data_IF_501133184949
#
_entry.id   IF_501133184949
#
_cell.length_a   1.000
_cell.length_b   1.000
_cell.length_c   1.000
_cell.angle_alpha   90.00
_cell.angle_beta   90.00
_cell.angle_gamma   90.00
#
_symmetry.space_group_name_H-M   'P 1'
#
loop_
_entity.id
_entity.type
_entity.pdbx_description
1 polymer ?
#
# COMPACT_ATOMS: atom_id res chain seq x y z
N UNK A 1 -31.07 1.57 28.31
CA UNK A 1 -30.58 2.82 28.24
C UNK A 1 -30.07 2.59 26.15
N UNK A 2 -31.28 3.28 25.84
CA UNK A 2 -30.97 2.88 24.21
C UNK A 2 -29.68 3.90 23.78
N UNK A 3 -28.82 3.55 23.04
CA UNK A 3 -27.50 4.07 22.29
C UNK A 3 -28.17 4.97 21.22
N UNK A 4 -28.43 6.58 21.02
CA UNK A 4 -28.27 6.75 20.00
C UNK A 4 -27.29 6.85 18.50
N UNK A 5 -27.56 5.98 17.22
CA UNK A 5 -26.64 5.46 16.37
C UNK A 5 -27.19 6.75 15.96
N UNK A 6 -26.06 7.72 15.60
CA UNK A 6 -25.82 9.04 15.54
C UNK A 6 -25.31 8.58 13.83
N UNK A 7 -26.56 8.49 12.62
CA UNK A 7 -26.42 8.47 11.00
C UNK A 7 -26.04 9.44 10.52
N UNK A 8 -24.55 9.05 10.47
CA UNK A 8 -23.57 10.05 9.15
C UNK A 8 -24.59 10.12 8.13
N UNK A 9 -24.90 10.66 7.69
CA UNK A 9 -25.96 10.66 6.65
C UNK A 9 -24.64 11.23 5.47
N UNK A 10 -23.92 10.32 4.46
CA UNK A 10 -23.29 10.79 3.72
C UNK A 10 -24.31 11.64 2.38
N UNK A 11 -24.00 12.73 1.95
CA UNK A 11 -24.71 13.27 1.32
C UNK A 11 -24.63 12.89 -0.24
N UNK A 12 -25.99 12.08 -0.43
CA UNK A 12 -25.92 12.20 -2.26
C UNK A 12 -25.94 10.56 -2.72
N UNK A 13 -25.70 9.40 -2.07
CA UNK A 13 -25.64 8.00 -2.53
C UNK A 13 -26.80 7.37 -1.25
N UNK A 14 -27.83 7.36 -1.62
CA UNK A 14 -28.78 6.38 -1.43
C UNK A 14 -28.44 4.76 -1.70
N UNK A 15 -27.87 4.09 -1.21
CA UNK A 15 -27.35 2.97 -0.82
C UNK A 15 -28.64 1.92 -0.71
N UNK A 16 -28.55 0.30 -1.60
CA UNK A 16 -29.52 -0.11 -1.43
C UNK A 16 -29.11 -1.42 -0.36
N UNK A 17 -30.28 -1.29 0.30
CA UNK A 17 -30.09 -2.60 1.19
C UNK A 17 -29.77 -3.70 1.23
N UNK A 18 -28.64 -4.00 1.68
CA UNK A 18 -28.11 -5.62 1.22
C UNK A 18 -29.01 -6.67 2.37
N UNK A 19 -29.16 -7.69 1.48
CA UNK A 19 -29.94 -9.06 2.60
C UNK A 19 -29.20 -9.65 2.45
N UNK A 20 -28.37 -10.19 3.43
CA UNK A 20 -27.30 -10.64 4.08
C UNK A 20 -28.01 -12.08 4.16
N UNK A 21 -27.09 -13.09 3.36
CA UNK A 21 -26.48 -14.46 3.67
C UNK A 21 -25.59 -14.91 2.34
N UNK A 22 -24.84 -14.47 2.32
CA UNK A 22 -23.61 -14.74 1.59
C UNK A 22 -22.54 -15.66 2.31
N UNK A 23 -22.30 -16.76 2.06
CA UNK A 23 -21.76 -17.72 2.61
C UNK A 23 -20.07 -17.25 1.97
N UNK A 24 -19.45 -17.25 2.88
CA UNK A 24 -17.59 -17.38 2.09
C UNK A 24 -17.14 -17.79 1.33
N UNK A 25 -17.58 -18.77 0.49
CA UNK A 25 -17.26 -19.76 -0.48
C UNK A 25 -17.50 -18.57 -2.22
N UNK A 26 -18.45 -17.46 -2.02
CA UNK A 26 -19.26 -16.91 -2.82
C UNK A 26 -18.21 -15.81 -2.86
N UNK A 27 -17.67 -15.01 -1.80
CA UNK A 27 -16.67 -14.24 -1.82
C UNK A 27 -15.67 -14.67 -2.45
N UNK A 28 -14.93 -15.87 -1.71
CA UNK A 28 -13.44 -16.23 -2.57
C UNK A 28 -13.35 -16.22 -4.42
N UNK A 29 -14.50 -16.37 -4.69
CA UNK A 29 -14.35 -16.33 -6.69
C UNK A 29 -14.56 -15.13 -7.26
N UNK A 30 -15.52 -13.73 -6.30
CA UNK A 30 -15.85 -12.67 -7.10
C UNK A 30 -15.04 -11.72 -6.18
N UNK A 31 -14.01 -11.13 -6.59
CA UNK A 31 -13.63 -9.67 -6.06
C UNK A 31 -15.46 -8.53 -6.03
N UNK A 32 -15.59 -7.56 -4.84
CA UNK A 32 -16.26 -6.87 -5.41
C UNK A 32 -15.92 -6.33 -6.96
N UNK A 33 -17.03 -6.12 -7.31
CA UNK A 33 -16.93 -5.35 -9.24
C UNK A 33 -17.10 -3.95 -8.49
N UNK A 34 -17.41 -3.05 -7.83
CA UNK A 34 -17.31 -1.58 -7.20
C UNK A 34 -16.86 -1.68 -5.79
N UNK A 35 -16.63 -0.75 -5.13
CA UNK A 35 -16.13 -0.13 -4.13
C UNK A 35 -14.92 0.77 -4.07
N UNK A 36 -13.78 0.42 -3.41
CA UNK A 36 -12.86 1.60 -2.79
C UNK A 36 -11.62 0.72 -3.61
N UNK A 37 -10.37 1.13 -3.95
CA UNK A 37 -9.03 0.88 -5.07
C UNK A 37 -8.35 1.22 -2.66
N UNK A 38 -7.66 0.45 -2.44
CA UNK A 38 -7.25 0.76 -0.74
C UNK A 38 -6.14 0.60 -1.02
N UNK A 39 -5.21 0.43 -1.85
CA UNK A 39 -3.78 0.09 -2.45
C UNK A 39 -3.23 1.36 -3.24
N UNK A 40 -2.66 2.37 -3.49
CA UNK A 40 -2.45 3.22 -4.49
C UNK A 40 -0.66 4.48 -4.05
N UNK A 41 0.05 4.56 -5.42
CA UNK A 41 0.98 5.38 -4.73
C UNK A 41 1.47 6.27 -5.81
N UNK A 42 1.61 7.66 -5.14
CA UNK A 42 2.06 8.90 -6.02
C UNK A 42 3.09 9.07 -5.78
N UNK A 43 3.41 10.13 -6.07
CA UNK A 43 4.97 10.83 -6.47
C UNK A 43 5.46 10.84 -5.37
N UNK A 44 4.93 10.84 -4.12
CA UNK A 44 5.69 11.05 -2.64
C UNK A 44 6.67 9.41 -2.46
N UNK A 45 6.28 8.73 -3.20
CA UNK A 45 7.02 7.58 -2.94
C UNK A 45 7.59 7.00 -4.19
N UNK A 46 7.02 5.50 -5.06
CA UNK A 46 7.56 5.16 -6.30
C UNK A 46 6.33 5.29 -7.38
N UNK A 47 5.42 6.27 -7.11
CA UNK A 47 4.29 6.47 -8.38
C UNK A 47 4.75 7.93 -9.24
N UNK A 48 4.13 7.59 -10.35
CA UNK A 48 4.13 8.87 -11.30
C UNK A 48 3.38 9.42 -11.74
N UNK A 49 1.77 9.29 -10.24
CA UNK A 49 1.55 10.46 -10.46
C UNK A 49 0.96 11.49 -9.35
N UNK A 50 0.31 12.39 -9.62
CA UNK A 50 0.27 13.63 -8.36
C UNK A 50 -1.06 12.41 -7.68
N UNK A 51 -1.63 12.92 -6.22
CA UNK A 51 -2.16 12.55 -5.58
C UNK A 51 -3.78 12.83 -5.85
N UNK A 52 -3.74 14.24 -6.66
CA UNK A 52 -4.91 14.98 -7.57
C UNK A 52 -5.22 13.92 -8.62
N UNK A 53 -3.80 13.63 -9.43
CA UNK A 53 -4.03 12.82 -10.72
C UNK A 53 -4.62 11.44 -10.20
N UNK A 54 -4.52 10.89 -8.96
CA UNK A 54 -5.27 9.70 -8.37
C UNK A 54 -6.33 9.66 -8.27
N UNK A 55 -6.82 11.29 -7.28
CA UNK A 55 -8.30 11.35 -7.45
C UNK A 55 -8.99 11.45 -8.34
N UNK A 56 -8.45 12.13 -9.03
CA UNK A 56 -9.18 12.73 -10.40
C UNK A 56 -9.82 11.11 -11.27
N UNK A 57 -8.83 10.76 -11.36
CA UNK A 57 -9.00 9.39 -11.87
C UNK A 57 -9.51 8.20 -11.25
N UNK A 58 -9.69 8.11 -9.96
CA UNK A 58 -10.44 7.25 -9.76
C UNK A 58 -12.27 8.05 -9.67
N UNK A 59 -12.55 8.65 -9.40
CA UNK A 59 -13.56 9.42 -9.42
C UNK A 59 -14.14 9.29 -10.79
N UNK A 60 -13.68 9.54 -12.27
CA UNK A 60 -13.57 9.64 -13.56
C UNK A 60 -13.66 7.92 -13.90
N UNK A 61 -13.45 6.94 -12.72
CA UNK A 61 -13.69 5.10 -12.98
C UNK A 61 -15.10 4.92 -12.29
N UNK A 62 -15.36 6.03 -11.26
CA UNK A 62 -16.84 5.80 -10.67
C UNK A 62 -16.37 5.00 -9.28
N UNK A 63 -14.91 5.14 -8.74
CA UNK A 63 -15.46 4.15 -7.39
C UNK A 63 -15.75 5.03 -6.36
N UNK A 64 -16.04 4.53 -5.50
CA UNK A 64 -16.47 5.12 -4.14
C UNK A 64 -15.91 5.83 -3.34
N UNK A 65 -14.16 5.11 -3.70
CA UNK A 65 -13.26 6.21 -2.89
C UNK A 65 -12.13 5.48 -3.00
N UNK A 66 -10.78 5.82 -3.05
CA UNK A 66 -9.15 5.21 -2.84
C UNK A 66 -8.95 5.47 -1.55
N UNK A 67 -7.87 4.81 -1.28
CA UNK A 67 -6.81 5.27 -0.27
C UNK A 67 -5.44 5.78 -1.14
N UNK A 68 -4.78 6.45 -0.08
CA UNK A 68 -3.45 7.38 -0.99
C UNK A 68 -2.44 6.28 0.76
N UNK A 69 -1.62 4.80 -0.25
CA UNK A 69 -0.74 4.38 0.57
C UNK A 69 0.76 4.45 0.24
N UNK A 70 1.56 5.68 0.33
CA UNK A 70 2.38 5.88 -0.35
C UNK A 70 3.86 5.17 0.35
N UNK A 71 5.07 4.55 0.13
CA UNK A 71 5.85 3.64 1.09
C UNK A 71 6.19 4.74 2.41
N UNK A 72 6.20 4.43 3.41
CA UNK A 72 6.94 4.97 4.21
C UNK A 72 6.50 6.98 4.58
N UNK A 73 5.12 6.95 4.66
CA UNK A 73 4.90 8.37 4.43
C UNK A 73 3.61 8.93 4.48
N UNK A 74 3.32 9.78 5.17
CA UNK A 74 1.84 10.82 5.19
C UNK A 74 2.61 11.78 4.16
N UNK A 75 3.26 12.23 3.37
CA UNK A 75 3.07 13.48 3.07
C UNK A 75 2.73 13.69 1.84
N UNK A 76 1.95 12.77 0.79
CA UNK A 76 1.00 12.84 -0.10
C UNK A 76 -0.29 13.10 0.48
N UNK A 77 -1.06 12.95 1.56
CA UNK A 77 -2.19 13.28 2.29
C UNK A 77 -3.10 14.44 2.19
N UNK A 78 -2.51 15.51 2.43
CA UNK A 78 -2.81 16.85 2.16
C UNK A 78 -3.68 16.99 0.91
N UNK A 79 -2.54 16.98 -0.26
CA UNK A 79 -2.98 17.01 -1.56
C UNK A 79 -3.98 16.32 -1.88
N UNK A 80 -3.68 14.91 -1.45
CA UNK A 80 -5.04 13.65 -1.73
C UNK A 80 -6.37 14.48 -1.00
N UNK A 81 -6.25 14.91 -0.01
CA UNK A 81 -7.44 15.34 1.01
C UNK A 81 -7.99 16.86 0.00
N UNK A 82 -7.13 17.24 0.06
CA UNK A 82 -7.83 18.82 -0.86
C UNK A 82 -8.68 18.23 -2.28
N UNK A 83 -7.59 17.26 -2.92
CA UNK A 83 -8.32 17.01 -4.12
C UNK A 83 -9.79 15.95 -4.06
N UNK A 84 -9.32 15.37 -2.74
CA UNK A 84 -10.79 14.41 -2.78
C UNK A 84 -12.28 15.45 -2.58
N UNK A 85 -12.12 16.37 -1.74
CA UNK A 85 -13.04 17.59 -1.31
C UNK A 85 -13.43 18.33 -3.27
N UNK A 86 -12.11 18.62 -3.75
CA UNK A 86 -12.58 19.07 -4.81
C UNK A 86 -13.80 18.34 -5.80
N UNK A 87 -12.89 16.87 -6.16
CA UNK A 87 -13.97 16.29 -6.64
C UNK A 87 -15.26 15.19 -6.23
N UNK A 88 -15.36 15.42 -4.81
CA UNK A 88 -16.33 14.74 -4.22
C UNK A 88 -16.35 13.20 -4.21
N UNK A 89 -15.09 12.80 -4.28
CA UNK A 89 -14.36 11.86 -3.64
C UNK A 89 -14.40 11.06 -2.82
N UNK A 90 -14.50 10.11 -1.52
CA UNK A 90 -14.13 9.61 -0.46
C UNK A 90 -12.97 9.22 -0.61
N UNK A 91 -11.67 9.60 0.94
CA UNK A 91 -10.14 9.05 0.77
C UNK A 91 -10.61 8.82 2.12
N UNK A 92 -9.43 7.36 1.87
CA UNK A 92 -9.06 6.35 3.14
C UNK A 92 -7.21 7.00 3.40
N UNK A 93 -6.71 7.35 4.51
CA UNK A 93 -5.67 7.99 4.17
C UNK A 93 -4.68 6.79 5.17
N UNK A 94 -3.66 6.72 4.74
CA UNK A 94 -2.79 5.77 4.93
C UNK A 94 -1.22 5.34 4.14
N UNK A 95 -0.57 4.07 4.43
CA UNK A 95 0.56 4.28 4.25
C UNK A 95 1.50 2.62 4.17
N UNK A 96 1.81 2.27 2.71
CA UNK A 96 2.65 0.83 2.85
C UNK A 96 3.97 1.18 3.78
N UNK A 97 3.85 0.38 4.97
CA UNK A 97 5.19 0.08 5.45
C UNK A 97 5.94 -0.80 4.79
N UNK A 98 7.15 -0.99 5.02
CA UNK A 98 8.06 -2.00 4.95
C UNK A 98 8.19 -2.12 6.54
N UNK A 99 8.56 -3.96 6.04
CA UNK A 99 8.62 -4.61 7.29
C UNK A 99 9.29 -5.76 7.10
N UNK A 100 9.35 -6.76 8.17
CA UNK A 100 10.70 -8.21 7.60
C UNK A 100 10.02 -9.06 9.26
N UNK A 101 9.65 -10.00 8.73
CA UNK A 101 8.91 -11.33 9.25
C UNK A 101 9.86 -12.43 9.01
N UNK A 102 10.77 -12.52 9.76
CA UNK A 102 11.69 -13.30 10.36
C UNK A 102 12.56 -14.34 8.59
N UNK A 103 12.70 -12.73 8.51
CA UNK A 103 13.66 -12.85 6.96
C UNK A 103 12.49 -12.37 5.37
N UNK A 104 11.39 -12.79 5.72
CA UNK A 104 10.36 -12.77 4.99
C UNK A 104 9.81 -11.19 4.90
N UNK A 105 10.66 -10.37 3.64
CA UNK A 105 10.05 -9.04 3.43
C UNK A 105 8.39 -8.95 3.40
N UNK A 106 7.96 -7.77 3.95
CA UNK A 106 6.37 -7.86 4.21
C UNK A 106 6.23 -6.25 3.89
N UNK A 107 5.22 -6.01 3.68
CA UNK A 107 4.92 -4.31 3.17
C UNK A 107 3.64 -4.70 3.88
N UNK A 108 3.26 -3.50 5.11
CA UNK A 108 2.17 -3.46 5.88
C UNK A 108 1.20 -2.29 5.45
N UNK A 109 0.13 -2.58 5.13
CA UNK A 109 -0.90 -1.31 4.64
C UNK A 109 -1.17 -0.38 7.03
N UNK A 110 -0.78 0.32 6.32
CA UNK A 110 -1.34 1.15 7.54
C UNK A 110 -2.69 2.11 7.18
N UNK A 111 -3.91 2.11 7.74
CA UNK A 111 -4.92 2.93 7.54
C UNK A 111 -5.63 3.31 8.92
N UNK A 112 -5.97 4.80 8.51
CA UNK A 112 -6.37 6.28 9.56
C UNK A 112 -5.99 6.41 11.17
N UNK A 113 -4.56 6.20 10.94
CA UNK A 113 -3.88 5.87 12.27
C UNK A 113 -3.59 7.63 12.74
N UNK A 114 -3.14 8.36 13.80
CA UNK A 114 -2.64 8.98 13.81
C UNK A 114 -1.30 9.55 13.43
N UNK A 115 -1.31 10.36 12.59
CA UNK A 115 0.34 10.54 12.08
C UNK A 115 1.20 11.87 12.46
N UNK A 116 0.79 11.86 14.31
CA UNK A 116 1.44 12.68 15.23
C UNK A 116 1.94 11.64 15.98
N UNK A 117 1.48 10.75 16.32
CA UNK A 117 2.05 9.40 17.33
C UNK A 117 3.78 9.23 16.87
N UNK A 118 4.17 9.44 18.21
CA UNK A 118 5.63 9.12 18.01
C UNK A 118 6.62 8.12 17.55
N UNK A 119 5.71 6.64 17.60
CA UNK A 119 5.81 5.33 17.34
C UNK A 119 5.89 5.45 16.24
N UNK A 120 5.01 5.59 15.53
CA UNK A 120 4.55 5.54 13.69
C UNK A 120 5.65 6.64 13.05
N UNK A 121 5.43 7.83 13.90
CA UNK A 121 6.42 9.09 12.48
C UNK A 121 7.85 8.53 12.82
N UNK A 122 8.45 7.82 14.08
CA UNK A 122 9.70 7.73 15.08
C UNK A 122 9.73 6.33 13.51
N UNK A 123 9.15 5.97 13.11
CA UNK A 123 9.39 3.83 12.40
C UNK A 123 9.61 4.63 10.51
N UNK A 124 8.62 5.74 10.57
CA UNK A 124 8.67 6.32 8.99
C UNK A 124 9.85 6.90 8.72
N UNK A 125 10.70 7.77 9.81
CA UNK A 125 12.00 8.92 9.69
C UNK A 125 12.99 7.57 9.75
N UNK A 126 13.02 6.32 10.55
CA UNK A 126 13.81 5.25 10.27
C UNK A 126 13.87 5.06 9.05
N UNK A 127 13.14 4.19 8.46
CA UNK A 127 12.65 3.56 7.43
C UNK A 127 13.00 4.36 5.97
N UNK A 128 12.84 5.55 6.13
CA UNK A 128 13.14 6.67 4.63
C UNK A 128 14.63 7.00 4.84
N UNK A 129 15.66 6.70 5.79
CA UNK A 129 16.70 6.89 6.63
C UNK A 129 17.48 5.79 5.60
N UNK A 130 17.30 4.56 6.01
CA UNK A 130 17.54 3.33 5.70
C UNK A 130 17.28 3.34 4.05
N UNK A 131 16.13 3.69 3.71
CA UNK A 131 15.99 3.76 2.36
C UNK A 131 17.12 4.58 1.27
N UNK A 132 17.03 5.72 1.57
CA UNK A 132 17.91 6.54 1.32
C UNK A 132 19.38 6.49 1.36
N UNK A 133 19.76 5.76 2.07
CA UNK A 133 20.94 5.36 2.32
C UNK A 133 21.61 3.72 1.38
N UNK A 134 20.47 2.98 1.71
CA UNK A 134 20.75 2.22 0.86
C UNK A 134 20.53 2.27 -0.41
N UNK A 135 19.45 3.03 -0.94
CA UNK A 135 19.68 3.74 -2.46
C UNK A 135 20.60 4.32 -2.97
N UNK A 136 21.64 5.10 -2.30
CA UNK A 136 22.78 5.44 -2.46
C UNK A 136 23.56 4.81 -2.63
N UNK A 137 24.11 3.83 -1.93
CA UNK A 137 24.94 2.45 -2.02
C UNK A 137 24.67 2.05 -3.05
N UNK A 138 23.58 1.59 -3.52
CA UNK A 138 23.18 0.96 -4.43
C UNK A 138 23.19 1.70 -6.14
N UNK A 139 23.11 2.84 -6.22
CA UNK A 139 23.81 4.03 -7.31
C UNK A 139 24.85 3.68 -7.07
N UNK A 140 26.14 3.74 -6.03
CA UNK A 140 27.77 3.67 -6.37
C UNK A 140 27.80 2.28 -6.94
N UNK A 141 27.27 1.25 -6.10
CA UNK A 141 27.96 -0.13 -7.25
C UNK A 141 27.15 0.13 -8.85
N UNK A 142 25.92 0.74 -8.88
CA UNK A 142 25.46 0.60 -10.25
C UNK A 142 26.22 1.44 -11.26
N UNK A 143 26.47 2.44 -10.33
CA UNK A 143 27.75 3.54 -11.52
C UNK A 143 28.63 3.03 -12.12
N UNK A 144 29.36 2.12 -11.70
CA UNK A 144 30.81 1.01 -12.73
C UNK A 144 30.16 0.82 -13.27
N UNK A 145 29.01 0.09 -13.85
CA UNK A 145 28.86 -0.65 -15.31
C UNK A 145 27.51 0.08 -15.86
N UNK A 146 26.97 0.95 -15.28
CA UNK A 146 25.68 2.38 -16.08
C UNK A 146 25.97 3.56 -16.29
N UNK A 147 25.83 3.91 -17.12
CA UNK A 147 26.07 5.71 -16.83
C UNK A 147 25.31 6.54 -16.37
N UNK A 148 24.59 6.26 -14.64
CA UNK A 148 23.95 6.73 -14.16
C UNK A 148 24.80 7.64 -12.70
N UNK A 149 24.70 8.56 -12.18
CA UNK A 149 24.68 9.26 -10.82
C UNK A 149 23.87 9.35 -10.42
N UNK A 150 24.43 9.87 -8.71
CA UNK A 150 23.33 9.95 -7.80
C UNK A 150 22.29 11.66 -8.16
N UNK A 151 22.74 11.95 -8.86
CA UNK A 151 21.84 13.55 -9.72
C UNK A 151 20.95 12.75 -10.33
N UNK A 152 21.51 11.81 -11.13
CA UNK A 152 20.42 11.74 -12.16
C UNK A 152 19.45 10.87 -11.95
N UNK A 153 19.60 10.07 -10.38
CA UNK A 153 18.29 9.58 -9.49
C UNK A 153 17.52 10.36 -8.94
N UNK A 154 18.12 11.61 -8.58
CA UNK A 154 17.46 13.02 -7.63
C UNK A 154 16.52 13.45 -8.60
N UNK A 155 17.43 13.42 -10.16
CA UNK A 155 16.47 14.10 -11.17
C UNK A 155 14.78 13.47 -11.53
N UNK A 156 15.06 12.18 -10.88
CA UNK A 156 13.67 11.17 -11.08
C UNK A 156 12.65 11.46 -10.08
N UNK A 157 13.05 12.28 -9.13
CA UNK A 157 11.84 12.86 -7.73
C UNK A 157 11.27 13.86 -8.18
N UNK A 158 10.18 14.60 -7.69
CA UNK A 158 9.06 15.06 -8.17
C UNK A 158 8.88 16.14 -7.36
N UNK A 159 8.63 15.46 -6.20
CA UNK A 159 8.21 15.99 -4.96
C UNK A 159 9.11 16.80 -3.88
N UNK A 160 10.15 16.58 -4.12
CA UNK A 160 11.22 17.49 -3.48
C UNK A 160 11.58 16.19 -1.72
N UNK A 161 12.10 16.98 -1.27
CA UNK A 161 13.03 16.27 0.04
C UNK A 161 11.73 15.12 0.83
N UNK A 162 10.55 15.08 0.43
CA UNK A 162 9.50 14.50 1.43
C UNK A 162 9.43 13.26 0.42
N UNK A 163 9.73 12.64 -0.89
CA UNK A 163 9.86 11.45 -1.29
C UNK A 163 10.24 10.62 -1.05
N UNK A 164 9.55 8.90 -0.67
CA UNK A 164 10.53 8.05 -0.15
C UNK A 164 10.93 7.79 -1.16
N UNK A 165 12.65 7.68 -1.35
CA UNK A 165 13.61 7.75 -2.44
C UNK A 165 13.96 5.91 -2.31
N UNK A 166 13.45 5.48 -3.69
CA UNK A 166 13.81 3.78 -3.14
C UNK A 166 13.83 3.17 -4.66
N UNK A 167 14.41 2.06 -5.33
CA UNK A 167 15.04 1.43 -6.48
C UNK A 167 13.67 1.91 -7.52
N UNK A 168 13.06 1.87 -7.39
CA UNK A 168 11.77 2.54 -8.55
C UNK A 168 12.44 4.04 -8.80
N UNK A 169 13.57 4.40 -8.30
CA UNK A 169 13.89 6.04 -8.46
C UNK A 169 15.50 5.61 -9.40
N UNK A 170 15.80 4.64 -9.10
CA UNK A 170 17.06 4.28 -9.78
C UNK A 170 16.88 3.29 -11.20
N UNK A 171 15.49 2.76 -11.04
CA UNK A 171 14.93 2.12 -12.44
C UNK A 171 14.76 3.33 -13.35
N UNK A 172 14.17 3.99 -13.06
CA UNK A 172 13.92 5.34 -13.77
C UNK A 172 14.65 6.17 -14.58
N UNK A 173 16.12 6.13 -13.81
CA UNK A 173 17.33 7.08 -13.80
C UNK A 173 18.21 6.15 -15.36
N UNK A 174 17.87 5.04 -14.64
CA UNK A 174 18.29 3.67 -15.86
C UNK A 174 17.86 3.72 -17.15
N UNK A 175 16.51 3.93 -17.07
CA UNK A 175 15.43 4.12 -18.11
C UNK A 175 15.86 5.28 -19.14
N UNK A 176 15.98 6.91 -18.31
CA UNK A 176 16.22 7.81 -18.97
C UNK A 176 17.82 8.02 -19.51
N UNK A 177 18.77 7.55 -18.79
CA UNK A 177 20.47 6.98 -19.52
C UNK A 177 19.95 6.27 -20.20
N UNK A 178 18.55 5.43 -20.92
CA UNK A 178 18.89 4.77 -22.10
C UNK A 178 19.55 2.98 -21.64
N UNK A 179 19.57 3.19 -20.69
CA UNK A 179 20.19 1.58 -19.96
C UNK A 179 18.91 0.59 -20.33
N UNK A 180 18.08 0.81 -20.15
CA UNK A 180 16.50 -0.53 -20.04
C UNK A 180 15.42 0.50 -21.03
N UNK A 181 14.54 -0.60 -21.67
CA UNK A 181 13.57 0.34 -21.99
C UNK A 181 12.46 0.75 -21.26
N UNK A 182 12.42 0.14 -20.15
CA UNK A 182 11.19 0.12 -18.90
C UNK A 182 11.95 0.05 -17.87
N UNK A 183 10.76 0.69 -16.73
CA UNK A 183 11.09 0.37 -15.14
C UNK A 183 11.41 -1.28 -14.96
N UNK A 184 9.91 -2.02 -15.89
CA UNK A 184 10.53 -3.80 -15.34
C UNK A 184 11.26 -4.16 -15.91
N UNK A 185 12.20 -3.81 -16.87
CA UNK A 185 13.07 -4.18 -17.53
C UNK A 185 14.41 -4.09 -16.82
N UNK A 186 14.38 -2.84 -16.17
CA UNK A 186 15.26 -2.58 -15.13
C UNK A 186 15.26 -3.75 -13.97
N UNK A 187 13.86 -3.82 -13.79
CA UNK A 187 13.83 -4.77 -12.30
C UNK A 187 14.14 -6.19 -12.59
N UNK A 188 14.14 -6.29 -13.48
CA UNK A 188 14.66 -7.91 -14.12
C UNK A 188 16.05 -7.72 -14.26
N UNK A 189 16.60 -6.43 -14.11
CA UNK A 189 18.05 -6.68 -14.50
C UNK A 189 18.97 -6.03 -13.04
N UNK A 190 19.47 -4.54 -13.15
CA UNK A 190 20.39 -4.24 -11.99
C UNK A 190 19.43 -3.78 -10.88
N UNK A 191 18.44 -3.31 -10.80
CA UNK A 191 17.18 -3.00 -9.43
C UNK A 191 17.11 -4.47 -9.18
N UNK A 192 17.09 -5.55 -9.67
CA UNK A 192 16.45 -6.63 -8.91
C UNK A 192 16.68 -6.99 -7.60
N UNK A 193 15.94 -7.70 -7.07
CA UNK A 193 16.77 -8.37 -5.91
C UNK A 193 17.52 -9.53 -5.95
N UNK A 194 18.17 -10.06 -6.99
CA UNK A 194 19.09 -11.28 -7.57
C UNK A 194 19.91 -10.52 -8.79
N UNK A 195 20.36 -9.08 -8.63
CA UNK A 195 20.92 -8.22 -8.71
C UNK A 195 22.16 -8.10 -8.21
N UNK A 196 23.22 -8.39 -8.60
CA UNK A 196 25.09 -8.67 -8.02
C UNK A 196 24.92 -6.84 -7.35
N UNK A 197 24.43 -5.82 -7.67
CA UNK A 197 23.97 -4.37 -6.98
C UNK A 197 22.59 -4.40 -6.07
N UNK A 198 21.95 -4.95 -5.75
CA UNK A 198 20.95 -5.34 -4.65
C UNK A 198 21.91 -5.27 -3.23
N UNK A 199 21.24 -4.67 -2.39
CA UNK A 199 21.42 -4.60 -0.59
C UNK A 199 19.86 -4.24 -0.23
N UNK A 200 19.42 -5.59 0.57
CA UNK A 200 18.04 -5.56 0.91
C UNK A 200 18.33 -4.35 1.95
N UNK A 201 17.36 -3.96 2.05
CA UNK A 201 16.73 -2.55 3.06
C UNK A 201 16.68 -3.17 4.40
N UNK A 202 17.49 -2.78 5.71
CA UNK A 202 17.00 -2.82 6.80
C UNK A 202 15.74 -2.37 7.57
N UNK A 203 15.01 -3.12 7.47
CA UNK A 203 13.48 -3.43 8.07
C UNK A 203 13.31 -3.55 9.20
N UNK A 204 12.21 -2.63 10.20
CA UNK A 204 11.87 -3.38 11.21
C UNK A 204 11.05 -4.83 11.33
N UNK A 205 11.00 -5.47 12.28
CA UNK A 205 10.15 -6.64 12.59
C UNK A 205 8.58 -5.98 12.08
N UNK A 206 7.90 -6.66 11.80
CA UNK A 206 6.47 -7.03 10.98
C UNK A 206 5.62 -6.93 12.36
N UNK A 207 5.87 -7.48 13.72
CA UNK A 207 5.19 -7.49 14.91
C UNK A 207 5.23 -6.29 15.29
N UNK A 208 6.44 -5.43 15.32
CA UNK A 208 6.71 -3.98 16.09
C UNK A 208 5.77 -2.94 15.12
N UNK A 209 5.53 -2.86 13.56
CA UNK A 209 5.01 -2.39 12.50
C UNK A 209 3.05 -2.15 13.31
N UNK A 210 2.90 -3.66 13.45
CA UNK A 210 1.78 -3.83 13.85
C UNK A 210 1.28 -3.49 14.94
N UNK A 211 1.93 -3.39 15.85
CA UNK A 211 1.76 -2.83 17.62
C UNK A 211 1.96 -1.32 17.26
N UNK A 212 2.98 -0.70 16.50
CA UNK A 212 3.16 0.75 16.22
C UNK A 212 1.67 1.46 15.21
N UNK A 213 1.37 0.74 14.62
CA UNK A 213 -0.26 1.34 13.95
C UNK A 213 -1.06 0.96 14.91
N UNK A 214 -1.18 0.49 15.85
CA UNK A 214 -2.69 -0.49 16.78
C UNK A 214 -1.87 1.00 17.96
N UNK A 215 -0.82 1.52 18.44
CA UNK A 215 -0.32 2.23 19.28
C UNK A 215 -1.07 3.94 18.44
N UNK A 216 -0.87 3.81 17.64
CA UNK A 216 -1.52 4.98 16.52
C UNK A 216 -2.96 5.42 16.19
N UNK A 217 -3.55 4.38 16.67
CA UNK A 217 -5.02 4.22 16.48
C UNK A 217 -5.43 3.65 15.05
N UNK A 218 -4.81 2.80 14.46
CA UNK A 218 -4.75 2.65 13.34
C UNK A 218 -5.64 1.19 12.82
N UNK A 219 -5.53 1.03 11.58
CA UNK A 219 -6.13 -0.31 11.68
C UNK A 219 -5.01 -0.67 10.48
N UNK A 220 -4.59 -2.03 10.50
CA UNK A 220 -3.35 -2.83 10.23
C UNK A 220 -3.82 -4.06 9.18
N UNK A 221 -2.90 -4.05 7.80
CA UNK A 221 -3.65 -5.43 6.62
C UNK A 221 -2.18 -5.42 6.39
N UNK A 222 -1.79 -6.57 6.10
CA UNK A 222 -0.93 -7.33 4.90
C UNK A 222 -0.97 -7.40 3.51
N UNK A 223 -0.34 -6.43 3.22
CA UNK A 223 -0.30 -6.17 1.41
C UNK A 223 0.10 -7.24 0.50
N UNK A 224 -0.50 -7.43 -0.25
CA UNK A 224 -0.39 -8.62 -1.57
C UNK A 224 0.24 -9.78 -0.72
N UNK A 225 0.41 -10.12 0.43
CA UNK A 225 0.00 -11.46 1.25
C UNK A 225 0.75 -12.67 0.41
N UNK A 226 -0.21 -13.01 -0.54
CA UNK A 226 0.18 -14.53 -1.68
C UNK A 226 0.70 -14.10 -3.05
N UNK A 227 1.50 -13.17 -2.76
CA UNK A 227 2.24 -12.64 -4.57
C UNK A 227 3.42 -13.46 -4.37
N UNK A 228 3.83 -14.67 -4.91
CA UNK A 228 5.04 -15.25 -5.06
C UNK A 228 6.00 -14.66 -5.98
N UNK A 229 5.56 -13.36 -6.73
CA UNK A 229 6.65 -12.34 -7.81
C UNK A 229 7.70 -11.84 -6.53
N UNK A 230 7.04 -11.48 -5.67
CA UNK A 230 7.79 -10.46 -4.57
C UNK A 230 8.67 -11.16 -3.62
N UNK A 231 7.99 -12.45 -2.61
CA UNK A 231 8.78 -13.40 -2.37
C UNK A 231 8.77 -14.82 -2.91
N UNK A 232 9.88 -15.62 -3.24
CA UNK A 232 10.09 -17.01 -3.35
C UNK A 232 9.43 -17.47 -2.29
N UNK A 233 9.63 -17.12 -1.06
CA UNK A 233 9.12 -17.84 -0.06
C UNK A 233 8.08 -16.74 0.74
N UNK A 234 6.59 -17.55 0.66
CA UNK A 234 5.25 -16.70 1.49
C UNK A 234 5.31 -16.68 2.75
N UNK A 235 4.44 -16.21 3.58
CA UNK A 235 4.28 -16.15 5.24
C UNK A 235 3.87 -17.01 5.56
N UNK A 236 4.14 -18.11 6.09
CA UNK A 236 3.65 -18.73 6.85
C UNK A 236 2.38 -18.72 7.68
N UNK A 237 1.58 -19.51 8.28
CA UNK A 237 0.27 -19.43 8.95
C UNK A 237 0.46 -19.19 10.64
N UNK A 238 1.68 -19.75 10.62
CA UNK A 238 2.27 -19.47 12.12
C UNK A 238 2.92 -17.93 11.75
N UNK A 239 3.53 -17.66 11.11
CA UNK A 239 3.95 -15.90 10.97
C UNK A 239 2.96 -14.92 10.94
N UNK A 240 1.81 -15.32 9.97
CA UNK A 240 0.96 -14.53 10.18
C UNK A 240 0.23 -14.87 11.38
N UNK A 241 -0.08 -15.54 11.98
CA UNK A 241 -0.53 -16.13 13.69
C UNK A 241 0.15 -14.82 14.09
N UNK A 242 1.01 -14.92 14.28
CA UNK A 242 2.27 -14.17 15.21
C UNK A 242 1.71 -12.22 14.92
N UNK A 243 1.32 -12.26 13.80
CA UNK A 243 0.82 -11.08 13.39
C UNK A 243 -0.72 -10.34 14.00
N UNK A 244 -1.40 -11.52 14.27
CA UNK A 244 -2.50 -11.69 14.39
C UNK A 244 -2.58 -11.55 16.08
N UNK A 245 -1.59 -12.54 17.07
CA UNK A 245 -1.46 -11.96 18.28
C UNK A 245 -0.85 -10.79 18.79
N UNK A 246 -0.08 -9.94 17.76
CA UNK A 246 -0.08 -8.83 17.72
C UNK A 246 -1.01 -7.36 17.23
N UNK A 247 -2.22 -7.89 16.61
CA UNK A 247 -3.12 -6.97 16.74
C UNK A 247 -3.03 -6.79 15.00
N UNK A 248 -3.10 -7.62 14.37
CA UNK A 248 -2.69 -7.40 12.95
C UNK A 248 -4.40 -7.37 12.75
N UNK A 249 -5.35 -6.58 11.78
CA UNK A 249 -6.51 -6.25 11.19
C UNK A 249 -7.00 -6.70 10.41
N UNK A 250 -5.95 -7.17 9.33
CA UNK A 250 -6.44 -7.45 8.02
C UNK A 250 -5.31 -8.06 6.96
N UNK A 251 -6.39 -8.92 5.92
CA UNK A 251 -4.89 -9.21 4.75
C UNK A 251 -5.48 -8.78 3.53
N UNK A 252 -4.75 -8.03 2.47
CA UNK A 252 -4.91 -7.97 1.56
C UNK A 252 -5.25 -8.86 0.68
N UNK A 253 -6.27 -9.61 0.15
CA UNK A 253 -6.64 -10.88 -0.49
C UNK A 253 -7.03 -10.42 -2.19
N UNK A 254 -7.54 -9.53 -2.36
CA UNK A 254 -8.00 -8.89 -3.71
C UNK A 254 -7.01 -8.08 -3.92
N UNK A 255 -5.81 -9.14 -5.19
CA UNK A 255 -4.59 -8.25 -5.89
C UNK A 255 -4.14 -9.23 -6.76
N UNK A 256 -3.81 -8.33 -7.77
CA UNK A 256 -3.57 -9.51 -9.20
C UNK A 256 -2.23 -10.19 -8.70
N UNK A 257 -1.36 -9.89 -8.01
CA UNK A 257 -0.46 -10.93 -8.15
C UNK A 257 -0.67 -12.38 -6.65
N UNK A 258 -2.20 -11.88 -6.45
CA UNK A 258 -2.39 -12.90 -5.54
C UNK A 258 -2.64 -14.45 -6.56
N UNK A 259 -2.32 -15.56 -6.73
CA UNK A 259 -2.86 -16.31 -7.78
C UNK A 259 -3.91 -16.84 -6.60
N UNK A 260 -5.33 -17.65 -7.55
CA UNK A 260 -6.29 -18.34 -6.54
C UNK A 260 -6.25 -19.54 -5.20
N UNK A 261 -5.07 -19.73 -5.79
CA UNK A 261 -4.92 -20.81 -4.15
C UNK A 261 -4.65 -20.32 -3.14
N UNK A 262 -3.70 -18.79 -3.46
CA UNK A 262 -3.28 -18.06 -2.49
C UNK A 262 -4.64 -16.92 -1.57
N UNK A 263 -5.70 -16.51 -2.62
CA UNK A 263 -6.45 -15.84 -2.44
C UNK A 263 -7.23 -16.69 -1.13
N UNK A 264 -7.84 -18.40 -1.79
CA UNK A 264 -8.39 -19.23 -0.51
C UNK A 264 -7.87 -19.18 0.38
N UNK A 265 -6.13 -19.81 0.66
CA UNK A 265 -5.71 -19.55 1.77
C UNK A 265 -5.92 -18.21 2.93
N UNK A 266 -6.03 -17.37 2.37
CA UNK A 266 -6.17 -16.05 3.17
C UNK A 266 -7.38 -16.03 3.34
N UNK A 267 -8.28 -15.63 2.58
CA UNK A 267 -9.66 -16.06 3.43
C UNK A 267 -10.23 -17.07 3.70
N UNK A 268 -9.56 -18.47 4.06
CA UNK A 268 -9.39 -18.98 5.16
C UNK A 268 -8.63 -18.86 6.64
N UNK A 269 -7.72 -18.46 6.41
CA UNK A 269 -7.05 -17.58 7.75
C UNK A 269 -8.15 -16.08 7.70
N UNK A 270 -8.49 -15.54 7.00
CA UNK A 270 -9.43 -14.17 7.41
C UNK A 270 -10.26 -14.83 7.87
N UNK A 271 -11.36 -15.61 7.66
CA UNK A 271 -12.63 -16.34 8.12
C UNK A 271 -12.40 -16.75 9.47
N UNK A 272 -11.41 -17.56 9.83
CA UNK A 272 -10.99 -18.13 11.17
C UNK A 272 -10.74 -17.27 12.05
N UNK A 273 -10.15 -16.24 12.16
CA UNK A 273 -9.39 -15.04 12.77
C UNK A 273 -10.34 -13.96 12.55
N UNK A 274 -11.68 -14.01 12.15
CA UNK A 274 -12.14 -12.52 11.67
C UNK A 274 -11.43 -11.42 11.31
N UNK A 275 -10.62 -11.30 10.24
CA UNK A 275 -9.97 -10.30 10.34
C UNK A 275 -10.68 -10.15 8.82
N UNK A 276 -10.12 -8.68 8.63
CA UNK A 276 -10.47 -7.86 7.05
C UNK A 276 -10.13 -8.43 6.37
N UNK A 277 -10.82 -8.53 5.04
CA UNK A 277 -10.57 -8.45 3.46
C UNK A 277 -10.52 -7.67 3.23
N UNK A 278 -9.30 -7.07 2.37
CA UNK A 278 -9.34 -6.17 1.59
C UNK A 278 -8.98 -6.41 0.12
N UNK A 279 -8.96 -5.15 -0.70
CA UNK A 279 -8.26 -5.05 -2.23
C UNK A 279 -7.79 -4.38 -2.69
N UNK A 280 -6.98 -4.09 -3.36
CA UNK A 280 -6.28 -3.17 -3.77
C UNK A 280 -5.40 -3.10 -5.43
N UNK A 281 -5.13 -1.84 -5.78
CA UNK A 281 -4.53 -2.25 -7.53
C UNK A 281 -2.55 -2.34 -7.14
N UNK A 282 -2.66 -1.90 -6.03
CA UNK A 282 -0.90 -1.17 -5.65
C UNK A 282 -0.85 -0.52 -7.21
N UNK A 283 -1.45 0.08 -7.21
CA UNK A 283 -1.37 1.38 -8.80
C UNK A 283 -0.44 2.69 -8.65
N UNK A 284 0.89 2.31 -9.79
CA UNK A 284 1.63 3.23 -9.65
C UNK A 284 1.47 4.44 -10.63
N UNK A 285 0.24 4.94 -11.22
CA UNK A 285 -0.11 5.43 -12.25
C UNK A 285 0.85 4.91 -13.42
N UNK A 286 0.31 5.98 -14.65
CA UNK A 286 0.53 5.54 -16.09
C UNK A 286 2.18 5.47 -16.56
N UNK A 287 2.97 4.21 -16.61
CA UNK A 287 3.75 3.92 -17.36
C UNK A 287 5.27 3.27 -15.61
N UNK A 288 4.52 3.02 -14.28
CA UNK A 288 4.87 2.85 -12.93
C UNK A 288 4.86 1.12 -12.92
N UNK A 289 3.65 1.08 -12.75
CA UNK A 289 3.30 -0.80 -13.33
C UNK A 289 2.22 -0.95 -13.55
N UNK A 290 2.05 -2.14 -14.35
CA UNK A 290 1.21 -2.42 -15.35
C UNK A 290 -0.39 -2.58 -15.10
N UNK A 291 -0.18 -2.26 -13.16
CA UNK A 291 -1.27 -2.39 -12.25
C UNK A 291 -2.44 -1.11 -12.92
N UNK A 292 -3.85 -1.00 -12.76
CA UNK A 292 -4.42 -0.71 -13.03
C UNK A 292 -5.52 0.07 -12.27
N UNK A 293 -6.10 1.54 -11.90
CA UNK A 293 -6.40 2.39 -10.71
C UNK A 293 -8.05 1.35 -10.90
N UNK A 294 -8.44 0.45 -9.56
CA UNK A 294 -9.72 -0.15 -9.93
C UNK A 294 -9.77 -1.47 -10.08
N UNK A 295 -9.08 -2.16 -10.57
CA UNK A 295 -8.67 -3.40 -10.86
C UNK A 295 -9.31 -4.79 -10.05
N UNK A 296 -8.80 -4.55 -8.71
CA UNK A 296 -9.20 -4.93 -7.38
C UNK A 296 -9.70 -4.02 -6.46
N UNK A 297 -10.52 -4.05 -5.76
CA UNK A 297 -11.77 -3.28 -4.66
C UNK A 297 -11.91 -3.87 -3.45
N UNK A 298 -11.94 -3.05 -2.62
CA UNK A 298 -12.71 -3.30 -1.41
C UNK A 298 -13.98 -2.59 -1.29
N UNK A 299 -15.07 -3.87 -0.34
CA UNK A 299 -16.40 -3.68 -0.05
C UNK A 299 -16.67 -2.42 0.59
N UNK A 300 -17.72 -1.64 0.67
CA UNK A 300 -18.15 -0.18 1.82
C UNK A 300 -17.98 -0.56 3.01
N UNK A 301 -18.54 -2.15 3.23
CA UNK A 301 -18.48 -2.70 4.88
C UNK A 301 -17.16 -2.94 5.26
N UNK A 302 -16.31 -3.76 4.38
CA UNK A 302 -14.87 -3.36 5.38
C UNK A 302 -14.38 -1.89 5.37
N UNK A 303 -14.45 -0.75 4.26
CA UNK A 303 -13.87 0.52 4.81
C UNK A 303 -14.64 0.84 5.93
N UNK A 304 -16.14 0.89 5.82
CA UNK A 304 -16.90 1.46 6.84
C UNK A 304 -16.02 0.42 8.33
N UNK A 305 -15.52 -0.66 8.49
CA UNK A 305 -14.96 -1.19 10.01
C UNK A 305 -13.22 -0.28 9.89
N UNK A 306 -12.46 -0.18 8.80
CA UNK A 306 -11.49 0.49 8.90
C UNK A 306 -11.47 1.80 9.18
N UNK A 307 -12.80 2.48 9.31
CA UNK A 307 -13.00 4.08 9.12
C UNK A 307 -13.55 4.12 10.46
N UNK A 308 -14.24 3.14 11.28
CA UNK A 308 -14.74 2.75 12.71
C UNK A 308 -13.72 2.51 14.01
N UNK A 309 -12.33 1.72 13.50
CA UNK A 309 -11.44 1.48 14.31
C UNK A 309 -10.40 2.50 14.04
N UNK A 310 -10.30 3.52 13.12
CA UNK A 310 -9.27 4.26 12.80
C UNK A 310 -9.28 5.81 13.91
N UNK A 311 -8.25 6.03 13.96
CA UNK A 311 -8.30 7.64 15.21
C UNK A 311 -8.41 8.76 14.26
N UNK A 312 -8.57 8.54 13.12
CA UNK A 312 -8.74 9.88 12.20
C UNK A 312 -9.76 9.83 11.65
N UNK A 313 -10.79 10.75 10.91
CA UNK A 313 -12.33 10.83 10.31
C UNK A 313 -11.68 10.21 8.52
N UNK A 314 -12.53 9.70 8.19
CA UNK A 314 -12.98 9.85 6.53
C UNK A 314 -12.79 11.07 5.81
N UNK A 315 -12.10 11.28 4.71
CA UNK A 315 -12.51 12.27 3.77
C UNK A 315 -13.42 12.11 2.62
#
# INVERSE_FOLDING_TARGET
VRAALLRVSLAGCEYPAYDGDMTLAHIADNPPSQGWDLHCHTVFSDGRQTPADMVREACALGLHGVAITDHDTTAGWNDAATAATEYGLHLVRGTEVTADADGVSVHMLAYQYDPHNREISGLFAKLRRARLERTKRMVELISKDYPITWDDVLAQIREGDETTVGRPHIADALVAAGAYPDRSAAFDGAVGSRSPYYIPTPSPDAVDVVRAVKQAGGVSVIAHAGDPSRNPVLLSDDQIGQLIDAGLDGLEVWHRGNPPQQRRRLLDIASHYDLLVTGGSDWHGHGGKPNRLGENLTDDETVRSIVERGAIPLI
#
